data_IF_409539389120
#
_entry.id   IF_409539389120
#
_cell.length_a   1.000
_cell.length_b   1.000
_cell.length_c   1.000
_cell.angle_alpha   90.00
_cell.angle_beta   90.00
_cell.angle_gamma   90.00
#
_symmetry.space_group_name_H-M   'P 1'
#
loop_
_entity.id
_entity.type
_entity.pdbx_description
1 polymer ?
#
# COMPACT_ATOMS: atom_id res chain seq x y z
N UNK A 1 -23.62 5.92 3.34
CA UNK A 1 -22.34 6.54 3.87
C UNK A 1 -22.45 6.54 2.56
N UNK A 2 -22.09 8.14 1.59
CA UNK A 2 -21.63 8.06 0.16
C UNK A 2 -20.86 6.90 -0.58
N UNK A 3 -21.42 6.02 -1.66
CA UNK A 3 -20.43 5.47 -2.53
C UNK A 3 -19.34 6.62 -3.59
N UNK A 4 -18.33 7.11 -2.50
CA UNK A 4 -17.18 8.06 -3.45
C UNK A 4 -16.66 7.16 -4.62
N UNK A 5 -16.77 7.66 -5.59
CA UNK A 5 -16.11 7.13 -6.90
C UNK A 5 -15.39 6.26 -6.60
N UNK A 6 -15.34 5.07 -7.33
CA UNK A 6 -13.86 3.92 -7.05
C UNK A 6 -12.08 4.54 -7.38
N UNK A 7 -12.53 5.74 -7.61
CA UNK A 7 -10.64 6.53 -7.98
C UNK A 7 -10.29 6.88 -7.21
N UNK A 8 -11.35 7.34 -5.98
CA UNK A 8 -11.02 8.08 -4.57
C UNK A 8 -9.78 6.70 -3.54
N UNK A 9 -10.94 5.66 -4.04
CA UNK A 9 -10.27 4.78 -3.23
C UNK A 9 -8.39 4.03 -3.06
N UNK A 10 -8.38 4.48 -4.34
CA UNK A 10 -6.62 4.15 -4.59
C UNK A 10 -6.13 5.48 -4.42
N UNK A 11 -6.41 6.41 -4.17
CA UNK A 11 -5.45 7.64 -3.75
C UNK A 11 -5.87 7.67 -2.32
N UNK A 12 -4.46 7.67 -1.47
CA UNK A 12 -3.91 7.73 -0.11
C UNK A 12 -2.96 8.92 0.17
N UNK A 13 -3.52 9.51 1.20
CA UNK A 13 -2.24 10.21 1.53
C UNK A 13 -1.03 9.49 2.23
N UNK A 14 -0.28 9.84 2.13
CA UNK A 14 1.58 9.61 2.73
C UNK A 14 1.04 9.79 4.36
N UNK A 15 1.02 9.15 5.14
CA UNK A 15 1.01 9.23 6.68
C UNK A 15 2.53 8.79 7.38
N UNK A 16 2.51 9.71 8.53
CA UNK A 16 3.88 9.96 8.93
C UNK A 16 3.90 8.17 10.53
N UNK A 17 4.71 7.55 10.14
CA UNK A 17 4.67 6.33 11.09
C UNK A 17 6.25 6.47 11.49
N UNK A 18 6.02 6.48 13.11
CA UNK A 18 7.03 6.68 13.93
C UNK A 18 7.39 8.25 13.18
N UNK A 19 9.14 7.95 13.85
CA UNK A 19 9.43 9.80 14.00
C UNK A 19 10.44 9.69 11.96
N UNK A 20 10.88 8.44 11.37
CA UNK A 20 11.28 9.12 10.28
C UNK A 20 11.01 7.95 9.21
N UNK A 21 9.70 7.42 9.37
CA UNK A 21 9.31 6.76 8.33
C UNK A 21 8.00 7.33 8.19
N UNK A 22 7.55 7.06 6.84
CA UNK A 22 5.71 7.53 6.04
C UNK A 22 5.75 6.23 5.40
N UNK A 23 4.18 6.05 5.14
CA UNK A 23 3.34 4.80 4.84
C UNK A 23 2.17 5.34 4.27
N UNK A 24 1.52 4.52 3.40
CA UNK A 24 0.62 4.04 2.91
C UNK A 24 -0.39 3.76 3.01
N UNK A 25 -1.94 3.85 3.41
CA UNK A 25 -2.76 2.82 3.47
C UNK A 25 -3.08 1.93 2.56
N UNK A 26 -2.78 0.62 2.37
CA UNK A 26 -3.61 -0.13 1.04
C UNK A 26 -4.66 -0.65 1.34
N UNK A 27 -5.45 -0.63 0.05
CA UNK A 27 -6.97 -1.03 0.40
C UNK A 27 -6.97 -2.10 0.52
N UNK A 28 -8.01 -2.72 2.07
CA UNK A 28 -7.67 -4.01 2.17
C UNK A 28 -8.09 -5.12 0.74
N UNK A 29 -9.51 -4.64 -0.01
CA UNK A 29 -9.92 -5.65 -0.75
C UNK A 29 -8.89 -5.88 -1.62
N UNK A 30 -7.86 -5.16 -2.04
CA UNK A 30 -6.82 -5.74 -3.08
C UNK A 30 -5.81 -6.42 -2.49
N UNK A 31 -5.31 -6.09 -0.81
CA UNK A 31 -4.21 -6.80 -0.38
C UNK A 31 -4.59 -8.30 -0.37
N UNK A 32 -5.89 -8.56 -0.24
CA UNK A 32 -6.48 -10.07 -0.20
C UNK A 32 -6.46 -10.57 -1.52
N UNK A 33 -7.04 -9.71 -2.88
CA UNK A 33 -6.73 -10.47 -3.92
C UNK A 33 -5.15 -10.74 -4.37
N UNK A 34 -4.26 -10.04 -3.71
CA UNK A 34 -2.69 -10.77 -4.26
C UNK A 34 -1.99 -11.77 -2.90
N UNK A 35 -3.32 -11.80 -2.05
CA UNK A 35 -2.87 -12.79 -1.05
C UNK A 35 -2.11 -12.48 -0.15
N UNK A 36 -1.71 -11.54 -0.09
CA UNK A 36 -1.16 -10.80 1.12
C UNK A 36 -1.69 -10.74 2.61
N UNK A 37 -0.26 -10.99 3.53
CA UNK A 37 -0.99 -11.45 4.93
C UNK A 37 -0.49 -9.83 5.58
N UNK A 38 -1.08 -9.84 6.85
CA UNK A 38 -0.62 -8.86 7.85
C UNK A 38 0.67 -9.57 8.17
N UNK A 39 1.77 -8.78 8.45
CA UNK A 39 3.08 -9.07 8.96
C UNK A 39 4.08 -9.59 8.43
N UNK A 40 3.54 -10.00 6.84
CA UNK A 40 5.08 -10.63 5.89
C UNK A 40 5.43 -10.36 6.03
N UNK A 41 6.87 -9.99 5.14
CA UNK A 41 7.70 -9.92 4.43
C UNK A 41 7.66 -9.38 3.12
N UNK A 42 7.82 -7.97 3.22
CA UNK A 42 7.67 -7.14 1.87
C UNK A 42 9.00 -6.45 1.03
N UNK A 43 9.56 -6.73 -0.39
CA UNK A 43 10.66 -5.92 -0.80
C UNK A 43 10.32 -4.20 -1.59
N UNK A 44 10.43 -3.82 -1.08
CA UNK A 44 10.26 -2.06 -1.52
C UNK A 44 11.45 -1.54 -2.49
N UNK A 45 11.24 -1.45 -3.96
CA UNK A 45 11.97 -0.80 -5.03
C UNK A 45 11.72 0.23 -5.60
N UNK A 46 12.85 0.94 -5.14
CA UNK A 46 12.55 2.36 -6.19
C UNK A 46 12.17 2.73 -7.47
N UNK A 47 11.64 3.29 -8.09
CA UNK A 47 11.61 3.54 -9.47
C UNK A 47 11.11 5.04 -10.15
N UNK A 48 11.10 5.15 -11.21
CA UNK A 48 10.98 6.38 -11.69
C UNK A 48 9.42 6.97 -10.75
N UNK A 49 9.49 8.07 -10.54
CA UNK A 49 8.30 8.78 -9.55
C UNK A 49 7.23 7.92 -8.80
N UNK A 50 7.86 6.71 -8.30
CA UNK A 50 7.04 6.01 -7.29
C UNK A 50 8.11 5.13 -6.46
N UNK A 51 7.35 4.14 -5.63
CA UNK A 51 8.19 2.66 -5.53
C UNK A 51 7.24 1.71 -5.65
N UNK A 52 8.10 0.63 -6.05
CA UNK A 52 6.94 -0.97 -6.13
C UNK A 52 7.33 -1.68 -4.86
N UNK A 53 5.74 -2.43 -4.84
CA UNK A 53 6.17 -2.73 -3.34
C UNK A 53 5.54 -4.85 -4.09
N UNK A 54 6.68 -5.27 -3.68
CA UNK A 54 6.93 -7.09 -4.40
C UNK A 54 6.78 -7.69 -2.36
N UNK A 55 6.16 -9.26 -3.22
CA UNK A 55 6.22 -10.17 -1.97
C UNK A 55 7.83 -10.58 -1.91
N UNK A 56 8.75 -10.78 -1.05
CA UNK A 56 9.56 -10.89 -0.47
C UNK A 56 10.49 -12.46 -1.13
N UNK A 57 9.65 -13.08 -1.02
CA UNK A 57 9.87 -14.45 -2.06
C UNK A 57 9.65 -14.34 -3.65
N UNK A 58 9.71 -13.88 -4.05
CA UNK A 58 9.67 -13.72 -5.59
C UNK A 58 10.46 -13.30 -6.15
#
# INVERSE_FOLDING_TARGET
MALKKSEEKNTRKLAKIGKQSVGVTLPIEEVRKIGWRVGQKLTIKRIRGGFEIKDWRK
#
